data_IF_149017105076
#
_entry.id   IF_149017105076
#
_cell.length_a   1.000
_cell.length_b   1.000
_cell.length_c   1.000
_cell.angle_alpha   90.00
_cell.angle_beta   90.00
_cell.angle_gamma   90.00
#
_symmetry.space_group_name_H-M   'P 1'
#
loop_
_entity.id
_entity.type
_entity.pdbx_description
1 polymer ?
#
# COMPACT_ATOMS: atom_id res chain seq x y z
N UNK A 1 -35.69 -11.65 -12.82
CA UNK A 1 -35.43 -11.34 -11.38
C UNK A 1 -34.25 -12.13 -11.36
N UNK A 2 -32.98 -12.26 -10.45
CA UNK A 2 -31.94 -12.35 -10.30
C UNK A 2 -30.69 -12.30 -11.52
N UNK A 3 -29.66 -11.70 -11.32
CA UNK A 3 -28.82 -11.48 -12.19
C UNK A 3 -27.62 -11.82 -11.45
N UNK A 4 -27.00 -13.15 -11.99
CA UNK A 4 -25.85 -13.69 -11.26
C UNK A 4 -24.28 -13.11 -12.00
N UNK A 5 -23.70 -12.88 -10.67
CA UNK A 5 -21.66 -12.21 -11.25
C UNK A 5 -21.44 -13.09 -10.53
N UNK A 6 -20.47 -13.96 -11.90
CA UNK A 6 -19.16 -14.68 -11.08
C UNK A 6 -18.19 -14.57 -11.32
N UNK A 7 -17.39 -14.65 -10.09
CA UNK A 7 -15.81 -14.37 -9.89
C UNK A 7 -15.33 -15.92 -9.97
N UNK A 8 -14.31 -15.93 -10.49
CA UNK A 8 -13.46 -17.22 -10.07
C UNK A 8 -12.53 -16.66 -9.65
N UNK A 9 -11.91 -17.24 -8.48
CA UNK A 9 -10.46 -16.88 -8.19
C UNK A 9 -9.98 -18.50 -7.44
N UNK A 10 -8.94 -18.99 -8.32
CA UNK A 10 -8.38 -20.43 -8.08
C UNK A 10 -6.74 -19.60 -7.15
N UNK A 11 -6.91 -21.07 -6.19
CA UNK A 11 -5.78 -20.49 -5.33
C UNK A 11 -5.38 -22.49 -4.67
N UNK A 12 -4.40 -22.75 -5.45
CA UNK A 12 -3.72 -24.00 -5.26
C UNK A 12 -2.93 -23.61 -3.66
N UNK A 13 -2.79 -24.95 -2.47
CA UNK A 13 -2.06 -25.17 -1.98
C UNK A 13 -2.08 -26.89 -1.35
N UNK A 14 -0.42 -26.97 -1.96
CA UNK A 14 0.49 -28.42 -1.49
C UNK A 14 0.22 -28.37 -0.05
N UNK A 15 0.03 -29.61 0.50
CA UNK A 15 0.23 -29.73 1.66
C UNK A 15 1.45 -30.70 1.91
N UNK A 16 2.60 -30.66 2.66
CA UNK A 16 3.45 -31.82 2.71
C UNK A 16 4.10 -31.64 4.20
N UNK A 17 3.73 -32.58 5.21
CA UNK A 17 4.58 -33.31 6.17
C UNK A 17 5.45 -32.25 7.45
N UNK A 18 4.97 -32.69 8.44
CA UNK A 18 5.18 -31.78 9.92
C UNK A 18 5.83 -33.14 10.79
N UNK A 19 7.32 -33.17 10.64
CA UNK A 19 7.62 -33.98 11.93
C UNK A 19 9.04 -34.49 11.57
N UNK A 20 9.81 -33.31 12.05
CA UNK A 20 11.62 -33.40 11.99
C UNK A 20 12.24 -32.68 13.03
N UNK A 21 11.13 -31.78 13.51
CA UNK A 21 11.37 -30.07 14.07
C UNK A 21 12.04 -29.99 15.74
N UNK A 22 11.76 -31.15 16.32
CA UNK A 22 12.12 -31.18 17.96
C UNK A 22 13.06 -31.56 17.90
N UNK A 23 14.42 -31.61 17.28
CA UNK A 23 15.62 -31.99 17.75
C UNK A 23 16.92 -30.72 16.67
N UNK A 24 16.32 -29.82 16.14
CA UNK A 24 17.12 -29.12 15.54
C UNK A 24 17.15 -27.94 16.28
N UNK A 25 16.42 -27.69 17.36
CA UNK A 25 16.14 -26.29 18.57
C UNK A 25 17.23 -25.95 19.11
N UNK A 26 18.41 -27.06 19.29
CA UNK A 26 19.15 -26.82 20.40
C UNK A 26 20.55 -26.51 19.45
N UNK A 27 21.02 -26.22 18.18
CA UNK A 27 21.49 -25.76 17.23
C UNK A 27 21.89 -24.82 16.76
N UNK A 28 20.11 -24.36 16.19
CA UNK A 28 20.48 -22.65 16.05
C UNK A 28 20.87 -22.25 16.87
N UNK A 29 22.45 -21.25 17.21
CA UNK A 29 22.98 -20.47 17.71
C UNK A 29 22.57 -19.31 17.77
N UNK A 30 22.51 -18.54 18.84
CA UNK A 30 21.80 -17.47 19.90
C UNK A 30 21.48 -16.25 18.71
N UNK A 31 20.00 -17.27 17.98
CA UNK A 31 19.26 -16.47 17.08
C UNK A 31 18.90 -14.84 18.38
N UNK A 32 19.92 -13.79 18.56
CA UNK A 32 19.45 -12.37 19.23
C UNK A 32 17.96 -12.36 18.48
N UNK A 33 16.84 -12.60 19.18
CA UNK A 33 15.90 -11.93 19.02
C UNK A 33 15.99 -10.54 19.00
N UNK A 34 15.51 -10.08 18.33
CA UNK A 34 15.71 -8.46 18.11
C UNK A 34 14.21 -7.93 19.10
N UNK A 35 15.22 -7.16 19.74
CA UNK A 35 14.69 -6.57 21.11
C UNK A 35 13.75 -5.59 20.92
N UNK A 36 12.21 -6.19 20.98
CA UNK A 36 11.02 -5.47 20.57
C UNK A 36 10.86 -4.84 21.87
N UNK A 37 10.46 -3.44 21.91
CA UNK A 37 9.74 -2.46 23.23
C UNK A 37 8.36 -2.15 23.04
N UNK A 38 7.65 -2.78 23.85
CA UNK A 38 6.06 -2.29 23.08
C UNK A 38 6.05 -0.73 23.50
N UNK A 39 5.36 -0.03 22.34
CA UNK A 39 5.24 1.56 22.46
C UNK A 39 3.91 1.94 22.07
N UNK A 40 2.67 0.95 22.26
CA UNK A 40 1.64 1.11 22.15
C UNK A 40 0.79 -0.65 22.45
N UNK A 41 -0.16 -0.87 22.73
CA UNK A 41 -1.21 -1.79 22.61
C UNK A 41 -1.26 -2.31 21.36
N UNK A 42 -0.80 -3.46 21.18
CA UNK A 42 0.00 -4.01 19.40
C UNK A 42 0.45 -3.42 18.82
N UNK A 43 1.56 -2.75 19.28
CA UNK A 43 2.51 -1.96 18.54
C UNK A 43 4.01 -2.15 19.35
N UNK A 44 4.82 -3.08 18.59
CA UNK A 44 6.26 -3.18 19.29
C UNK A 44 7.52 -2.30 18.27
N UNK A 45 8.52 -1.76 18.40
CA UNK A 45 9.65 -1.49 17.90
C UNK A 45 10.72 -1.96 18.34
N UNK A 46 11.74 -1.96 17.50
CA UNK A 46 12.70 -2.67 17.41
C UNK A 46 13.94 -1.89 16.28
N UNK A 47 15.35 -1.92 16.91
CA UNK A 47 16.06 -0.87 15.88
C UNK A 47 17.38 -1.80 16.12
N UNK A 48 18.00 -2.05 14.93
CA UNK A 48 19.15 -2.91 14.72
C UNK A 48 20.25 -2.50 13.73
N UNK A 49 21.26 -2.68 13.51
CA UNK A 49 22.65 -2.54 12.47
C UNK A 49 22.67 -3.56 12.17
N UNK A 50 22.68 -3.79 10.78
CA UNK A 50 23.39 -5.24 9.90
C UNK A 50 24.27 -4.70 8.64
N UNK A 51 25.66 -5.65 8.45
CA UNK A 51 26.07 -4.95 7.63
C UNK A 51 25.96 -5.99 6.53
N UNK A 52 25.57 -5.31 5.27
CA UNK A 52 25.39 -5.74 3.79
C UNK A 52 26.02 -5.50 3.03
N UNK A 53 27.36 -6.20 2.96
CA UNK A 53 28.61 -6.20 2.79
C UNK A 53 29.47 -5.46 4.11
N UNK A 54 30.51 -4.50 3.41
CA UNK A 54 31.24 -3.59 4.57
C UNK A 54 30.54 -2.64 5.21
N UNK A 55 29.34 -2.55 4.43
CA UNK A 55 28.38 -1.17 4.99
C UNK A 55 27.56 -1.54 6.24
N UNK A 56 27.37 -0.87 7.80
CA UNK A 56 26.41 -0.85 8.12
C UNK A 56 25.26 -0.11 8.05
N UNK A 57 24.25 -0.61 7.68
CA UNK A 57 22.89 -0.28 7.83
C UNK A 57 21.94 -0.54 8.54
N UNK A 58 21.30 0.69 9.42
CA UNK A 58 20.33 0.63 10.68
C UNK A 58 19.04 0.63 10.31
N UNK A 59 18.32 -0.30 10.57
CA UNK A 59 17.18 -0.93 10.49
C UNK A 59 15.90 -0.67 11.39
N UNK A 60 15.17 -0.49 10.73
CA UNK A 60 13.72 0.60 11.77
C UNK A 60 12.96 -0.35 11.31
N UNK A 61 12.32 -1.17 12.99
CA UNK A 61 11.12 -2.34 12.63
C UNK A 61 9.90 -2.16 13.57
N UNK A 62 8.87 -2.03 12.82
CA UNK A 62 7.51 -2.27 13.53
C UNK A 62 7.26 -3.64 13.57
N UNK A 63 7.13 -4.17 14.70
CA UNK A 63 6.09 -5.44 14.71
C UNK A 63 4.49 -5.36 15.46
N UNK A 64 3.63 -5.53 14.69
CA UNK A 64 2.09 -4.98 15.07
C UNK A 64 1.38 -6.69 15.16
N UNK A 65 0.77 -6.33 16.35
CA UNK A 65 -0.77 -7.16 15.82
C UNK A 65 -1.79 -6.55 15.69
N UNK A 66 -2.21 -7.40 14.56
CA UNK A 66 -3.24 -6.71 13.62
C UNK A 66 -4.48 -7.36 14.23
N UNK A 67 -4.78 -7.52 15.36
CA UNK A 67 -6.01 -7.49 15.76
C UNK A 67 -6.53 -6.60 16.74
N UNK A 68 -4.93 -5.89 17.04
CA UNK A 68 -5.33 -5.01 18.20
C UNK A 68 -5.20 -3.25 17.26
N UNK A 69 -4.08 -3.63 16.40
CA UNK A 69 -4.46 -2.48 15.38
C UNK A 69 -4.86 -2.08 14.29
N UNK A 70 -5.45 -0.87 13.74
CA UNK A 70 -5.63 -0.35 12.62
C UNK A 70 -4.69 -0.11 11.17
N UNK A 71 -4.61 -0.30 10.26
CA UNK A 71 -4.01 0.34 9.16
C UNK A 71 -4.79 1.22 8.35
N UNK A 72 -4.44 2.35 8.53
CA UNK A 72 -4.70 3.63 7.43
C UNK A 72 -3.91 4.17 6.27
N UNK A 73 -4.21 4.12 5.29
CA UNK A 73 -3.72 4.78 4.10
C UNK A 73 -3.70 6.35 3.88
N UNK A 74 -3.08 7.44 3.92
CA UNK A 74 -3.48 8.47 3.76
C UNK A 74 -2.73 8.78 2.51
N UNK A 75 -3.02 10.50 1.65
CA UNK A 75 -2.25 11.13 1.12
C UNK A 75 -1.73 12.45 1.67
N UNK A 76 -0.86 12.66 1.02
CA UNK A 76 0.59 13.77 1.25
C UNK A 76 -1.02 14.96 1.09
N UNK A 77 -0.98 15.98 2.51
CA UNK A 77 -1.96 17.20 1.90
C UNK A 77 -3.50 16.67 1.60
N UNK A 78 -3.73 15.59 2.01
CA UNK A 78 -5.00 15.32 1.29
C UNK A 78 -5.69 15.31 -0.08
N UNK A 79 -4.30 15.40 -1.03
CA UNK A 79 -4.45 15.55 -2.10
C UNK A 79 -3.62 14.60 -2.91
N UNK A 80 -4.19 14.26 -4.43
CA UNK A 80 -3.09 13.71 -4.96
C UNK A 80 -1.77 13.94 -5.65
N UNK A 81 -1.76 15.66 -5.68
CA UNK A 81 -0.85 16.55 -6.04
C UNK A 81 -0.10 16.84 -4.49
N UNK A 82 1.16 17.25 -4.34
CA UNK A 82 1.54 17.73 -3.47
C UNK A 82 2.55 16.46 -2.64
N UNK A 83 4.04 16.53 -1.74
CA UNK A 83 4.63 16.12 -1.05
C UNK A 83 4.61 16.31 0.54
N UNK A 84 4.52 15.42 1.09
CA UNK A 84 4.23 15.75 2.99
C UNK A 84 5.34 14.63 3.45
N UNK A 85 5.40 15.63 4.76
CA UNK A 85 6.68 14.82 5.23
C UNK A 85 5.67 13.78 6.30
N UNK A 86 6.32 12.06 6.12
CA UNK A 86 5.38 11.58 6.87
C UNK A 86 5.01 11.84 8.46
N UNK A 87 5.72 12.13 9.13
CA UNK A 87 5.68 12.65 10.33
C UNK A 87 4.71 13.67 10.62
N UNK A 88 4.50 14.55 9.66
CA UNK A 88 3.41 15.32 9.35
C UNK A 88 2.21 14.61 9.41
N UNK A 89 2.19 13.76 8.29
CA UNK A 89 0.89 13.73 8.03
C UNK A 89 0.52 12.22 9.53
N UNK A 90 1.27 11.77 10.15
CA UNK A 90 1.34 10.98 11.48
C UNK A 90 0.36 11.55 12.65
N UNK A 91 0.74 12.68 12.88
CA UNK A 91 0.76 13.63 13.80
C UNK A 91 -0.81 14.51 13.36
N UNK A 92 -1.41 14.68 12.34
CA UNK A 92 -2.48 14.96 12.17
C UNK A 92 -3.43 14.06 11.63
N UNK A 93 -2.97 12.54 12.12
CA UNK A 93 -4.13 11.29 11.62
C UNK A 93 -3.88 11.00 13.14
N UNK A 94 -3.15 11.46 14.20
CA UNK A 94 -2.96 10.50 15.61
C UNK A 94 -2.28 9.58 15.56
N UNK A 95 -1.44 8.96 14.72
CA UNK A 95 -0.99 7.91 14.38
C UNK A 95 -0.03 7.41 15.21
N UNK A 96 -0.07 6.38 16.07
CA UNK A 96 0.97 6.05 16.80
C UNK A 96 2.54 5.64 16.13
N UNK A 97 2.42 5.51 15.18
CA UNK A 97 3.45 5.40 14.14
C UNK A 97 3.07 4.85 12.64
N UNK A 98 3.80 5.69 11.57
CA UNK A 98 3.64 5.54 10.66
C UNK A 98 5.55 5.64 9.49
N UNK A 99 4.86 4.86 8.57
CA UNK A 99 6.15 4.83 7.55
C UNK A 99 5.48 5.53 6.38
N UNK A 100 6.32 5.89 5.51
CA UNK A 100 6.18 6.21 3.86
C UNK A 100 5.71 5.03 2.64
N UNK A 101 4.79 5.06 1.94
CA UNK A 101 3.89 3.83 1.62
C UNK A 101 4.66 4.04 0.09
N UNK A 102 4.05 3.96 -1.13
CA UNK A 102 4.34 3.46 -2.35
C UNK A 102 4.83 4.43 -2.74
N UNK A 103 5.72 4.36 -4.23
CA UNK A 103 5.73 5.35 -5.14
C UNK A 103 5.35 6.61 -5.42
N UNK A 104 6.18 7.71 -6.11
CA UNK A 104 5.55 8.95 -5.74
C UNK A 104 6.12 9.42 -6.90
N UNK A 105 5.75 10.46 -8.08
CA UNK A 105 6.62 11.69 -8.42
C UNK A 105 7.17 12.56 -7.58
N UNK A 106 8.46 12.32 -7.49
CA UNK A 106 9.38 13.24 -7.01
C UNK A 106 10.38 14.20 -7.90
N UNK A 107 9.87 15.17 -8.98
CA UNK A 107 10.06 16.29 -9.60
C UNK A 107 9.89 17.10 -8.83
N UNK A 108 10.21 18.30 -10.00
CA UNK A 108 9.97 19.74 -9.61
C UNK A 108 8.72 19.98 -10.25
N UNK A 109 8.01 19.39 -11.17
CA UNK A 109 6.69 19.73 -11.86
C UNK A 109 5.85 19.63 -11.21
N UNK A 110 4.53 20.86 -11.13
CA UNK A 110 2.97 20.96 -10.35
C UNK A 110 2.28 19.50 -9.85
N UNK A 111 2.56 18.65 -10.81
CA UNK A 111 2.49 17.29 -10.17
C UNK A 111 3.18 16.09 -9.42
N UNK A 112 4.48 16.87 -8.52
CA UNK A 112 5.07 16.05 -7.44
C UNK A 112 4.38 15.91 -6.72
N UNK A 113 4.30 14.47 -6.07
CA UNK A 113 3.18 14.09 -5.25
C UNK A 113 2.71 12.98 -6.00
N UNK A 114 2.36 12.96 -7.23
CA UNK A 114 1.37 11.79 -8.07
C UNK A 114 1.96 10.34 -7.82
N UNK A 115 0.84 9.70 -7.42
CA UNK A 115 0.91 8.36 -7.49
C UNK A 115 2.09 6.93 -8.54
N UNK A 116 2.29 6.63 -8.42
CA UNK A 116 3.61 6.19 -9.29
C UNK A 116 3.21 4.57 -9.07
N UNK A 117 1.74 3.94 -9.63
CA UNK A 117 1.11 2.80 -9.14
C UNK A 117 -0.25 2.85 -8.76
N UNK A 118 -1.00 1.72 -8.06
CA UNK A 118 -2.56 1.67 -7.70
C UNK A 118 -2.37 1.74 -6.19
N UNK A 119 -2.98 2.88 -6.36
CA UNK A 119 -3.28 3.71 -4.91
C UNK A 119 -5.05 3.53 -4.69
N UNK A 120 -5.82 2.64 -3.72
CA UNK A 120 -7.01 3.20 -3.02
C UNK A 120 -6.98 3.19 -1.78
N UNK A 121 -7.75 4.02 -1.14
CA UNK A 121 -8.06 4.69 -0.31
C UNK A 121 -9.69 4.46 -0.31
N UNK A 122 -10.18 3.72 0.83
CA UNK A 122 -11.65 3.75 1.31
C UNK A 122 -12.40 3.19 0.17
N UNK A 123 -11.77 3.07 -0.86
CA UNK A 123 -13.04 2.33 -1.83
C UNK A 123 -12.57 2.96 -2.93
N UNK A 124 -11.97 3.87 -2.95
CA UNK A 124 -11.64 4.72 -4.10
C UNK A 124 -10.55 4.40 -4.66
N UNK A 125 -10.37 4.55 -6.16
CA UNK A 125 -9.12 4.17 -6.99
C UNK A 125 -8.89 5.44 -6.84
N UNK A 126 -7.85 6.35 -6.74
CA UNK A 126 -7.12 7.65 -6.85
C UNK A 126 -5.73 7.05 -7.69
N UNK A 127 -5.13 6.28 -8.16
CA UNK A 127 -4.15 5.77 -9.24
C UNK A 127 -4.31 4.47 -9.91
N UNK A 128 -4.11 3.90 -10.70
CA UNK A 128 -4.22 2.68 -11.54
C UNK A 128 -2.72 1.94 -11.63
N UNK A 129 -3.32 0.76 -11.79
CA UNK A 129 -2.19 -0.30 -11.70
C UNK A 129 -1.01 0.19 -13.25
N UNK A 130 0.49 -0.07 -12.79
CA UNK A 130 1.49 -0.18 -14.14
C UNK A 130 2.20 -1.29 -13.66
N UNK A 131 2.63 -1.23 -14.69
CA UNK A 131 4.01 -2.78 -15.25
C UNK A 131 3.40 -3.60 -13.86
N UNK A 132 2.39 -4.34 -13.97
CA UNK A 132 2.28 -5.66 -13.43
C UNK A 132 2.77 -5.45 -11.45
N UNK A 133 3.32 -4.60 -11.30
CA UNK A 133 3.41 -4.41 -9.91
C UNK A 133 2.53 -5.18 -8.92
N UNK A 134 3.27 -5.70 -8.16
CA UNK A 134 2.94 -5.98 -6.66
C UNK A 134 2.09 -4.49 -5.65
N UNK A 135 1.09 -5.09 -5.11
CA UNK A 135 0.19 -3.74 -4.25
C UNK A 135 0.44 -4.93 -2.91
N UNK A 136 0.26 -4.02 -2.04
CA UNK A 136 -0.32 -4.14 -0.30
C UNK A 136 -1.48 -3.58 -0.25
N UNK A 137 -2.63 -5.07 0.03
CA UNK A 137 -4.05 -4.74 0.04
C UNK A 137 -4.00 -4.85 1.53
N UNK A 138 -5.00 -3.54 2.33
CA UNK A 138 -5.05 -3.30 3.81
C UNK A 138 -6.74 -3.97 3.68
N UNK A 139 -7.41 -4.82 4.75
CA UNK A 139 -9.03 -4.74 4.98
C UNK A 139 -8.82 -4.39 6.44
N UNK A 140 -9.77 -3.41 6.76
CA UNK A 140 -10.17 -3.30 8.01
C UNK A 140 -11.23 -3.24 8.41
N UNK A 141 -11.27 -5.20 9.20
CA UNK A 141 -12.70 -5.53 9.85
C UNK A 141 -12.94 -4.60 11.02
N UNK A 142 -14.03 -4.83 11.97
CA UNK A 142 -14.25 -4.46 13.40
C UNK A 142 -13.21 -4.95 14.24
N UNK A 143 -12.67 -5.98 14.43
CA UNK A 143 -11.88 -6.81 15.14
C UNK A 143 -10.90 -6.99 14.70
N UNK A 144 -10.18 -7.07 13.57
CA UNK A 144 -8.99 -7.38 12.94
C UNK A 144 -8.38 -6.86 11.44
N UNK A 145 -7.37 -6.35 11.65
CA UNK A 145 -6.63 -5.78 9.83
C UNK A 145 -6.10 -7.31 8.97
N UNK A 146 -6.90 -7.32 8.20
CA UNK A 146 -5.88 -8.47 7.37
C UNK A 146 -5.03 -7.44 5.92
N UNK A 147 -3.72 -8.39 5.83
CA UNK A 147 -3.27 -7.89 4.93
C UNK A 147 -2.65 -8.50 3.94
N UNK A 148 -2.55 -8.43 2.65
CA UNK A 148 -2.39 -9.51 1.41
C UNK A 148 -1.48 -8.62 0.47
N UNK A 149 -0.44 -9.42 0.21
CA UNK A 149 0.37 -9.11 -1.00
C UNK A 149 0.05 -9.43 -2.44
N UNK A 150 -0.44 -9.13 -3.62
CA UNK A 150 -0.67 -9.05 -4.95
C UNK A 150 -0.52 -8.60 -5.67
N UNK A 151 -0.08 -9.07 -7.21
CA UNK A 151 -0.12 -8.26 -7.87
C UNK A 151 -1.68 -7.83 -8.54
N UNK A 152 -2.22 -6.51 -8.86
CA UNK A 152 -3.21 -5.64 -8.95
C UNK A 152 -3.33 -5.50 -10.61
N UNK A 153 -4.19 -5.59 -11.34
CA UNK A 153 -4.26 -5.13 -12.83
C UNK A 153 -5.73 -4.13 -12.67
N UNK A 154 -5.87 -2.80 -12.88
CA UNK A 154 -7.41 -1.99 -13.11
C UNK A 154 -7.96 -1.86 -14.32
N UNK A 155 -8.50 -1.82 -14.93
CA UNK A 155 -8.96 -1.25 -16.24
C UNK A 155 -10.25 -0.63 -16.14
N UNK A 156 -10.61 0.52 -16.43
CA UNK A 156 -11.44 1.81 -15.92
C UNK A 156 -11.77 1.99 -17.49
N UNK A 157 -13.53 1.87 -17.88
CA UNK A 157 -14.57 2.12 -19.14
C UNK A 157 -15.09 3.18 -18.44
N UNK A 158 -15.35 4.35 -19.14
CA UNK A 158 -16.66 5.34 -19.79
C UNK A 158 -17.44 5.35 -20.40
N UNK A 159 -19.15 4.69 -20.39
CA UNK A 159 -19.73 4.37 -21.34
C UNK A 159 -20.27 5.47 -21.75
N UNK A 160 -20.75 5.60 -23.37
CA UNK A 160 -21.38 7.01 -23.63
C UNK A 160 -22.76 5.92 -24.80
N UNK A 161 -23.71 5.99 -24.40
CA UNK A 161 -24.75 4.66 -25.46
C UNK A 161 -24.10 3.68 -25.09
N UNK A 162 -23.91 2.93 -26.37
CA UNK A 162 -23.34 1.75 -26.72
C UNK A 162 -21.77 1.85 -26.67
N UNK A 163 -20.92 2.63 -26.85
CA UNK A 163 -19.62 3.10 -27.03
C UNK A 163 -19.22 2.67 -25.14
N UNK A 164 -18.04 1.82 -25.48
CA UNK A 164 -17.02 2.41 -24.10
C UNK A 164 -15.74 2.79 -24.99
N UNK A 165 -15.40 3.72 -23.56
CA UNK A 165 -14.23 4.74 -23.96
C UNK A 165 -13.39 4.33 -22.89
N UNK A 166 -11.51 3.63 -23.09
CA UNK A 166 -11.23 3.22 -21.86
C UNK A 166 -10.63 4.71 -21.68
N UNK A 167 -10.26 5.10 -19.74
CA UNK A 167 -9.34 5.74 -19.01
C UNK A 167 -7.83 5.58 -19.29
N UNK A 168 -7.27 6.24 -19.60
CA UNK A 168 -5.93 5.76 -19.29
C UNK A 168 -5.33 5.72 -18.05
N UNK A 169 -6.14 6.55 -17.28
CA UNK A 169 -5.50 6.82 -15.86
C UNK A 169 -6.55 7.68 -14.82
N UNK A 170 -6.43 8.00 -13.82
CA UNK A 170 -6.99 8.57 -12.88
C UNK A 170 -5.77 9.46 -12.12
N UNK A 171 -6.07 10.77 -11.48
CA UNK A 171 -5.61 11.79 -10.80
C UNK A 171 -4.25 11.94 -11.10
N UNK A 172 -3.99 11.76 -12.10
CA UNK A 172 -2.50 12.48 -13.22
C UNK A 172 -2.70 13.28 -14.37
N UNK A 173 -1.28 13.42 -14.64
CA UNK A 173 -0.96 14.23 -15.37
C UNK A 173 -1.90 13.99 -17.04
N UNK A 174 -2.55 14.45 -17.73
CA UNK A 174 -3.52 14.18 -18.82
C UNK A 174 -1.72 15.01 -19.58
N UNK A 175 -1.71 13.68 -20.30
CA UNK A 175 -0.77 13.42 -21.89
C UNK A 175 -1.28 12.83 -23.04
N UNK A 176 -0.58 13.43 -23.98
CA UNK A 176 -1.52 13.29 -25.55
C UNK A 176 -2.25 11.66 -26.20
N UNK A 177 -3.23 12.04 -26.53
CA UNK A 177 -4.23 10.81 -26.51
C UNK A 177 -5.06 10.41 -25.49
N UNK A 178 -4.50 10.64 -24.58
CA UNK A 178 -5.04 9.97 -23.15
C UNK A 178 -6.55 10.79 -22.64
N UNK A 179 -7.66 9.51 -22.08
CA UNK A 179 -8.39 9.94 -21.49
C UNK A 179 -8.21 9.88 -19.80
N UNK A 180 -8.04 10.98 -18.81
CA UNK A 180 -8.14 11.03 -17.72
C UNK A 180 -8.68 11.22 -16.82
N UNK A 181 -9.12 10.47 -15.74
CA UNK A 181 -10.46 10.56 -14.63
C UNK A 181 -10.08 11.54 -13.72
N UNK A 182 -10.53 12.61 -13.21
CA UNK A 182 -10.36 13.58 -12.11
C UNK A 182 -11.20 13.60 -11.11
N UNK A 183 -10.94 13.15 -9.66
CA UNK A 183 -11.66 13.29 -9.00
C UNK A 183 -11.66 13.80 -7.65
N UNK A 184 -12.30 14.76 -7.13
CA UNK A 184 -11.96 16.02 -6.14
C UNK A 184 -10.95 15.34 -4.88
N UNK A 185 -10.25 14.19 -5.36
CA UNK A 185 -9.04 14.11 -4.09
C UNK A 185 -8.14 14.28 -5.31
N UNK A 186 -7.98 14.74 -6.74
CA UNK A 186 -6.67 15.09 -7.13
C UNK A 186 -6.56 16.60 -6.83
N UNK A 187 -6.97 17.31 -7.12
CA UNK A 187 -6.63 19.08 -6.75
C UNK A 187 -7.62 19.74 -6.99
N UNK A 188 -7.96 21.22 -6.58
CA UNK A 188 -8.89 21.99 -6.66
C UNK A 188 -9.00 22.36 -8.14
N UNK A 189 -8.14 22.11 -9.43
CA UNK A 189 -8.61 22.09 -10.53
C UNK A 189 -8.02 21.14 -11.38
N UNK A 190 -8.11 20.51 -12.36
CA UNK A 190 -7.77 19.67 -13.48
C UNK A 190 -6.43 19.76 -13.42
N UNK A 191 -6.10 21.13 -13.41
CA UNK A 191 -4.41 21.38 -13.99
C UNK A 191 -4.49 21.32 -15.18
N UNK A 192 -5.31 21.36 -16.12
CA UNK A 192 -5.10 21.29 -17.95
C UNK A 192 -5.62 23.08 -18.11
N UNK A 193 -4.73 23.80 -18.08
CA UNK A 193 -4.62 24.79 -18.74
C UNK A 193 -4.44 24.64 -20.04
#
# INVERSE_FOLDING_TARGET
MRQLLLTIITFDASRFIISFLLILCVLCGQSFAQHFTTVHDGVEYAELTRHIGNDPVKINLLRLDLKKVRLDVHHAMDAAIGTEKTSSIAMRHGAVAAINAGFFRLDNSIFAGDAAGILMIDGKLLSESNSDRTALRISNERNETAVEIATVKTRQFFRIGTRDFEISGTNREVKDNELVLFTPEFHRTTLTG
#
